data_IF_586871125240
#
_entry.id   IF_586871125240
#
_cell.length_a   1.000
_cell.length_b   1.000
_cell.length_c   1.000
_cell.angle_alpha   90.00
_cell.angle_beta   90.00
_cell.angle_gamma   90.00
#
_symmetry.space_group_name_H-M   'P 1'
#
loop_
_entity.id
_entity.type
_entity.pdbx_description
1 polymer ?
#
# COMPACT_ATOMS: atom_id res chain seq x y z
N UNK A 1 -3.95 -11.13 12.72
CA UNK A 1 -2.98 -10.09 13.48
C UNK A 1 -2.67 -9.02 12.68
N UNK A 2 -2.28 -7.54 12.63
CA UNK A 2 -2.27 -6.94 12.12
C UNK A 2 -0.84 -6.71 12.13
N UNK A 3 0.09 -6.51 11.19
CA UNK A 3 1.45 -5.83 10.58
C UNK A 3 1.35 -4.54 10.19
N UNK A 4 2.58 -3.65 10.50
CA UNK A 4 3.08 -2.78 10.23
C UNK A 4 4.37 -2.86 9.51
N UNK A 5 4.20 -2.56 8.20
CA UNK A 5 6.21 -2.84 7.32
C UNK A 5 6.43 -1.60 7.47
N UNK A 6 7.09 -0.81 7.22
CA UNK A 6 8.13 0.23 6.80
C UNK A 6 9.55 0.56 6.50
N UNK A 7 10.12 0.80 5.61
CA UNK A 7 10.93 1.33 5.84
C UNK A 7 11.09 2.99 6.57
N UNK A 8 12.10 3.14 7.78
CA UNK A 8 11.96 4.41 8.29
C UNK A 8 13.50 4.73 8.79
N UNK A 9 13.63 6.03 8.51
CA UNK A 9 14.67 6.84 8.89
C UNK A 9 14.80 6.86 10.81
N UNK A 10 16.23 7.59 10.72
CA UNK A 10 16.39 7.41 12.25
C UNK A 10 15.45 8.77 13.03
N UNK A 11 15.26 9.56 12.19
CA UNK A 11 14.43 10.53 12.30
C UNK A 11 13.06 10.42 12.18
N UNK A 12 12.63 9.11 11.84
CA UNK A 12 11.14 8.85 11.43
C UNK A 12 10.66 9.28 9.83
N UNK A 13 11.76 9.77 8.75
CA UNK A 13 11.53 9.67 7.88
C UNK A 13 11.02 8.42 7.20
N UNK A 14 10.23 8.54 6.42
CA UNK A 14 9.79 7.74 5.39
C UNK A 14 9.80 8.16 3.91
N UNK A 15 9.32 9.31 3.26
CA UNK A 15 9.24 9.61 2.21
C UNK A 15 8.97 11.59 2.10
N UNK A 16 9.12 12.12 0.65
CA UNK A 16 9.32 13.20 0.52
C UNK A 16 8.53 13.63 -0.96
N UNK A 17 7.85 14.16 -1.17
CA UNK A 17 7.33 14.61 -2.37
C UNK A 17 6.50 13.57 -3.21
N UNK A 18 5.96 12.69 -2.63
CA UNK A 18 5.18 11.15 -2.99
C UNK A 18 6.41 10.08 -3.69
N UNK A 19 7.33 10.62 -3.12
CA UNK A 19 8.70 9.59 -3.19
C UNK A 19 9.58 8.90 -2.06
N UNK A 20 10.00 7.84 -1.99
CA UNK A 20 10.94 7.43 -1.01
C UNK A 20 12.02 8.24 -0.82
N UNK A 21 12.76 8.46 -0.19
CA UNK A 21 13.63 9.47 0.77
C UNK A 21 15.00 8.44 0.10
N UNK A 22 15.10 7.46 -0.20
CA UNK A 22 16.39 6.89 -0.43
C UNK A 22 16.04 5.47 -1.20
N UNK A 23 16.84 5.22 -2.20
CA UNK A 23 16.73 3.77 -3.24
C UNK A 23 18.60 2.96 -2.34
N UNK A 24 17.22 2.30 -1.65
CA UNK A 24 17.89 0.74 -0.98
C UNK A 24 18.00 -0.15 -1.58
N UNK A 25 19.34 -1.08 -2.15
CA UNK A 25 19.04 -2.03 -2.86
C UNK A 25 18.59 -3.08 -1.75
N UNK A 26 17.47 -3.83 -2.73
CA UNK A 26 16.92 -5.31 -2.06
C UNK A 26 15.82 -4.55 -1.01
N UNK A 27 15.87 -4.03 -0.84
CA UNK A 27 14.32 -2.92 -0.05
C UNK A 27 12.81 -3.66 -0.43
N UNK A 28 12.73 -2.74 -2.13
CA UNK A 28 11.73 -3.68 -2.52
C UNK A 28 11.17 -5.19 -2.83
N UNK A 29 12.17 -5.50 -2.97
CA UNK A 29 12.14 -7.44 -3.34
C UNK A 29 12.36 -7.93 -1.92
N UNK A 30 12.84 -7.45 -0.91
CA UNK A 30 12.17 -7.70 0.60
C UNK A 30 10.99 -7.38 1.25
N UNK A 31 10.36 -6.32 0.83
CA UNK A 31 9.08 -5.79 1.04
C UNK A 31 7.95 -6.97 -0.16
N UNK A 32 8.47 -7.01 -0.86
CA UNK A 32 7.44 -8.12 -2.11
C UNK A 32 7.36 -9.49 -1.08
N UNK A 33 8.43 -10.37 -0.78
CA UNK A 33 8.46 -11.32 -0.13
C UNK A 33 7.72 -11.16 0.94
N UNK A 34 7.88 -10.21 1.95
CA UNK A 34 7.20 -9.85 3.19
C UNK A 34 5.63 -9.86 3.06
N UNK A 35 5.28 -9.47 1.98
CA UNK A 35 3.56 -9.00 1.52
C UNK A 35 2.54 -9.57 0.39
N UNK A 36 3.87 -10.52 -0.01
CA UNK A 36 2.64 -11.56 -1.10
C UNK A 36 1.82 -12.47 -0.44
N UNK A 37 0.92 -12.39 -1.25
CA UNK A 37 -0.25 -13.58 -0.56
C UNK A 37 -1.16 -13.01 0.44
N UNK A 38 -0.72 -11.91 1.09
CA UNK A 38 -1.76 -10.96 2.12
C UNK A 38 -1.98 -9.14 1.36
N UNK A 39 -3.26 -9.72 2.32
CA UNK A 39 -4.23 -7.95 2.13
C UNK A 39 -3.11 -7.01 2.46
N UNK A 40 -2.74 -5.71 1.54
CA UNK A 40 -1.96 -4.79 1.73
C UNK A 40 -2.48 -3.35 1.71
N UNK A 41 -3.39 -3.22 2.59
CA UNK A 41 -3.93 -1.81 3.34
C UNK A 41 -2.86 -0.61 2.88
N UNK A 42 -2.90 0.41 2.23
CA UNK A 42 -1.90 1.76 1.75
C UNK A 42 -2.98 2.66 1.58
N UNK A 43 -2.35 4.23 2.30
CA UNK A 43 -3.07 5.20 1.83
C UNK A 43 -2.86 5.29 0.16
N UNK A 44 -3.78 6.34 -0.06
CA UNK A 44 -4.26 6.91 -1.76
C UNK A 44 -2.50 7.64 -2.05
N UNK A 45 -2.26 8.24 -1.20
CA UNK A 45 -0.80 9.26 -2.14
C UNK A 45 0.17 7.79 -2.20
N UNK A 46 0.33 6.86 -1.49
CA UNK A 46 1.49 5.73 -1.59
C UNK A 46 0.93 5.06 -2.73
N UNK A 47 -0.38 4.43 -2.87
CA UNK A 47 -0.77 4.27 -3.95
C UNK A 47 -0.66 4.92 -5.58
N UNK A 48 -0.75 6.26 -5.35
CA UNK A 48 -0.04 6.90 -6.47
C UNK A 48 1.18 7.29 -6.62
N UNK A 49 1.95 6.88 -5.75
CA UNK A 49 3.57 7.17 -5.93
C UNK A 49 4.25 5.79 -5.78
N UNK A 50 3.37 4.25 -6.20
CA UNK A 50 3.67 3.48 -6.45
C UNK A 50 3.25 3.22 -8.18
N UNK A 51 2.18 3.86 -8.29
CA UNK A 51 1.34 3.93 -9.79
C UNK A 51 1.02 2.85 -10.75
N UNK A 52 0.95 1.68 -9.53
CA UNK A 52 0.28 0.28 -10.01
C UNK A 52 -0.20 -0.23 -9.19
N UNK A 53 -1.49 -1.66 -9.19
CA UNK A 53 -1.44 -2.54 -7.90
C UNK A 53 -0.30 -3.38 -7.85
N UNK A 54 -0.04 -3.79 -7.07
CA UNK A 54 0.90 -4.61 -6.17
C UNK A 54 0.36 -6.16 -6.66
N UNK A 55 1.08 -6.90 -7.46
CA UNK A 55 0.86 -8.66 -8.07
C UNK A 55 0.92 -9.11 -6.73
N UNK A 56 -0.04 -10.16 -6.75
CA UNK A 56 0.06 -11.33 -5.85
C UNK A 56 -0.84 -10.78 -4.63
N UNK A 57 -1.10 -9.95 -4.37
CA UNK A 57 -1.63 -9.52 -3.21
C UNK A 57 -2.93 -8.04 -3.71
N UNK A 58 -4.27 -8.45 -2.54
CA UNK A 58 -5.43 -7.93 -2.16
C UNK A 58 -4.75 -6.04 -1.75
N UNK A 59 -4.99 -5.65 -3.05
CA UNK A 59 -4.63 -3.78 -2.72
C UNK A 59 -5.81 -2.92 -2.00
N UNK A 60 -6.03 -2.72 -0.83
CA UNK A 60 -6.10 -2.04 -0.27
C UNK A 60 -6.12 -0.24 0.00
N UNK A 61 -6.89 0.25 -0.64
CA UNK A 61 -6.69 1.98 -0.64
C UNK A 61 -7.37 2.50 0.21
N UNK A 62 -7.18 3.14 0.95
CA UNK A 62 -7.44 3.86 2.08
C UNK A 62 -7.87 5.38 1.12
N UNK A 63 -8.93 6.15 0.80
CA UNK A 63 -9.38 7.51 0.38
C UNK A 63 -10.52 8.00 0.80
N UNK A 64 -10.99 9.32 1.15
CA UNK A 64 -11.89 9.96 1.91
C UNK A 64 -13.08 10.20 0.75
N UNK A 65 -12.40 9.81 -0.88
CA UNK A 65 -13.49 10.14 -1.46
C UNK A 65 -13.43 8.38 -2.20
N UNK A 66 -14.92 8.43 -2.40
CA UNK A 66 -15.68 6.89 -2.92
C UNK A 66 -15.09 7.06 -4.72
N UNK A 67 -14.01 6.12 -5.01
CA UNK A 67 -13.52 5.92 -6.38
C UNK A 67 -14.06 4.62 -6.77
N UNK A 68 -14.98 4.86 -7.84
CA UNK A 68 -15.56 3.32 -8.43
C UNK A 68 -13.93 2.84 -8.94
N UNK A 69 -13.77 1.65 -8.78
CA UNK A 69 -12.51 0.67 -8.91
C UNK A 69 -12.84 0.72 -10.44
N UNK A 70 -11.70 0.49 -11.36
CA UNK A 70 -12.20 0.12 -12.80
C UNK A 70 -12.10 -0.91 -13.28
N UNK A 71 -13.17 -2.11 -13.48
CA UNK A 71 -13.77 -3.21 -13.73
C UNK A 71 -12.84 -4.15 -14.26
N UNK A 72 -11.41 -3.59 -14.17
CA UNK A 72 -10.67 -4.63 -14.48
C UNK A 72 -9.11 -5.00 -13.82
N UNK A 73 -9.24 -4.90 -12.50
CA UNK A 73 -8.61 -4.71 -11.57
C UNK A 73 -9.24 -5.28 -10.49
N UNK A 74 -9.41 -6.57 -10.23
CA UNK A 74 -10.16 -7.60 -9.40
C UNK A 74 -9.33 -7.23 -7.81
N UNK A 75 -8.02 -7.24 -8.07
CA UNK A 75 -6.92 -6.85 -6.80
C UNK A 75 -6.94 -5.87 -6.14
N UNK A 76 -7.78 -4.53 -6.80
CA UNK A 76 -8.18 -3.41 -6.52
C UNK A 76 -9.50 -2.78 -5.69
N UNK A 77 -9.11 -2.68 -4.51
CA UNK A 77 -10.43 -2.15 -3.59
C UNK A 77 -10.10 -0.63 -2.93
N UNK A 78 -10.96 -0.35 -2.52
CA UNK A 78 -11.27 1.40 -2.22
C UNK A 78 -11.70 1.21 -0.82
N UNK A 79 -11.25 1.94 0.05
CA UNK A 79 -11.90 1.73 1.79
C UNK A 79 -11.83 3.17 1.71
N UNK A 80 -12.55 3.87 3.03
CA UNK A 80 -13.23 5.06 3.05
C UNK A 80 -12.27 5.32 4.26
N UNK A 81 -12.69 4.21 5.41
CA UNK A 81 -11.59 4.24 6.61
C UNK A 81 -11.39 2.80 6.99
N UNK A 82 -10.26 2.71 8.10
CA UNK A 82 -9.17 1.62 8.41
C UNK A 82 -10.38 0.66 8.76
N UNK A 83 -11.18 0.96 9.73
CA UNK A 83 -12.18 0.05 9.93
C UNK A 83 -12.97 -1.19 8.82
N UNK A 84 -14.05 -0.19 7.43
CA UNK A 84 -14.14 -0.81 6.62
C UNK A 84 -12.58 -1.69 5.86
N UNK A 85 -11.70 -1.27 5.79
CA UNK A 85 -10.31 -1.90 5.13
C UNK A 85 -10.25 -3.13 5.81
N UNK A 86 -10.48 -3.31 7.28
CA UNK A 86 -9.75 -4.65 7.95
C UNK A 86 -10.93 -5.49 7.89
N UNK A 87 -12.36 -5.09 7.77
CA UNK A 87 -13.29 -6.13 7.06
C UNK A 87 -13.22 -6.78 6.06
N UNK A 88 -12.53 -5.92 4.73
CA UNK A 88 -12.02 -6.43 3.24
C UNK A 88 -10.92 -7.43 3.66
N UNK A 89 -10.13 -6.92 4.17
CA UNK A 89 -8.49 -7.66 4.50
C UNK A 89 -8.82 -9.23 5.23
#
# INVERSE_FOLDING_TARGET
MLNIIAAIGNNRELGKDNKLLWHIPGELPRFKQLTSHHPVIMGRKTYESIGRVLPERTNIVLTSKLQTANSKQQDLIFATNISSALEIA
#
